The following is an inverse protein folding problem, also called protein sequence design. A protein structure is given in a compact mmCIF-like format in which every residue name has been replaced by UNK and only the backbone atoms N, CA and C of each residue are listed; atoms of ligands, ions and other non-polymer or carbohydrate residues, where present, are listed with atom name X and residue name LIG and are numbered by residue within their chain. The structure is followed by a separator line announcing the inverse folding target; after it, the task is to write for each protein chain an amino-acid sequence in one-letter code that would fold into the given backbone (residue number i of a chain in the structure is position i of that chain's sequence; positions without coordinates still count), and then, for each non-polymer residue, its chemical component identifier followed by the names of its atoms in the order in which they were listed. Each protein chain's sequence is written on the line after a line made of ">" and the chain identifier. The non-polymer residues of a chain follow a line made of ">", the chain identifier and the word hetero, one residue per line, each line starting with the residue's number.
data_IF_027399246021
#
_entry.id   IF_027399246021
#
_cell.length_a   1.000
_cell.length_b   1.000
_cell.length_c   1.000
_cell.angle_alpha   90.00
_cell.angle_beta   90.00
_cell.angle_gamma   90.00
#
_symmetry.space_group_name_H-M   'P 1'
#
loop_
_entity.id
_entity.type
_entity.pdbx_description
1 polymer ?
#
# COMPACT_ATOMS: atom_id res chain seq x y z
N UNK A 1 0.10 -2.19 -6.78
CA UNK A 1 0.00 -0.80 -6.47
C UNK A 1 -0.22 0.07 -7.68
N UNK A 2 -0.89 1.01 -7.80
CA UNK A 2 -0.29 2.46 -8.56
C UNK A 2 0.89 2.67 -7.61
N UNK A 3 1.89 3.80 -8.57
CA UNK A 3 2.44 4.10 -8.19
C UNK A 3 1.88 5.16 -7.10
N UNK A 4 3.12 5.55 -6.21
CA UNK A 4 2.50 6.93 -4.91
C UNK A 4 2.22 8.10 -5.71
N UNK A 5 2.82 8.73 -6.55
CA UNK A 5 2.65 9.86 -7.90
C UNK A 5 1.10 9.69 -8.18
N UNK A 6 0.98 8.65 -9.04
CA UNK A 6 -0.86 8.14 -9.84
C UNK A 6 -1.43 8.90 -8.96
N UNK A 7 -1.20 8.44 -6.81
CA UNK A 7 -2.74 8.77 -6.22
C UNK A 7 -2.46 9.91 -5.92
N UNK A 8 -1.28 10.73 -5.96
CA UNK A 8 -1.42 12.40 -5.29
C UNK A 8 -2.08 12.64 -6.50
N UNK A 9 -1.66 12.34 -8.01
CA UNK A 9 -2.89 13.07 -8.75
C UNK A 9 -3.83 13.33 -8.60
N UNK A 10 -4.66 12.04 -8.17
CA UNK A 10 -6.17 12.18 -8.07
C UNK A 10 -6.93 12.31 -6.98
N UNK A 11 -5.42 12.14 -5.71
CA UNK A 11 -6.18 12.66 -4.30
C UNK A 11 -5.94 14.13 -3.99
N UNK A 12 -5.01 14.46 -4.66
CA UNK A 12 -5.15 16.15 -4.09
C UNK A 12 -5.79 17.02 -4.90
N UNK A 13 -6.19 16.65 -6.37
CA UNK A 13 -7.42 17.50 -6.89
C UNK A 13 -8.65 17.18 -5.93
N UNK A 14 -9.26 15.48 -5.70
CA UNK A 14 -10.19 15.46 -5.07
C UNK A 14 -10.17 15.65 -3.95
N UNK A 15 -9.27 15.83 -3.31
CA UNK A 15 -9.34 16.77 -1.92
C UNK A 15 -9.76 18.34 -1.98
N UNK A 16 -8.87 18.56 -2.90
CA UNK A 16 -9.09 20.43 -2.97
C UNK A 16 -10.68 20.72 -3.24
N UNK A 17 -11.10 19.70 -4.28
CA UNK A 17 -12.72 20.22 -4.57
C UNK A 17 -13.72 19.25 -3.34
N UNK A 18 -13.34 18.42 -2.74
CA UNK A 18 -14.19 18.58 -1.73
C UNK A 18 -14.01 19.37 -0.75
N UNK A 19 -12.81 19.66 -0.46
CA UNK A 19 -12.48 20.82 0.65
C UNK A 19 -11.71 21.88 0.57
N UNK A 20 -12.39 23.27 -0.43
CA UNK A 20 -11.44 23.97 -1.14
C UNK A 20 -10.19 24.23 -0.24
N UNK A 21 -10.40 24.26 0.83
CA UNK A 21 -9.73 25.24 2.56
C UNK A 21 -8.52 23.97 2.81
N UNK A 22 -8.82 22.78 2.24
CA UNK A 22 -7.78 21.48 2.53
C UNK A 22 -6.44 22.26 2.57
N UNK A 23 -5.44 21.58 3.92
CA UNK A 23 -4.09 21.97 3.92
C UNK A 23 -3.37 20.45 3.39
N UNK A 24 -2.76 20.67 1.78
CA UNK A 24 -2.93 19.10 0.77
C UNK A 24 -1.69 17.98 1.36
N UNK A 25 -0.90 19.11 2.49
CA UNK A 25 0.15 18.18 3.37
C UNK A 25 -0.85 16.29 3.67
N UNK A 26 -1.89 16.75 4.04
CA UNK A 26 -2.47 16.03 5.06
C UNK A 26 -3.05 15.03 3.96
N UNK A 27 -3.54 15.06 2.72
CA UNK A 27 -4.15 14.58 1.98
C UNK A 27 -3.00 13.41 1.19
N UNK A 28 -1.80 13.96 0.83
CA UNK A 28 -0.54 13.11 0.38
C UNK A 28 0.08 12.35 1.91
N UNK A 29 -0.01 12.51 2.99
CA UNK A 29 -0.15 11.51 4.23
C UNK A 29 -1.23 10.39 4.31
N UNK A 30 -2.31 10.89 3.75
CA UNK A 30 -3.58 10.04 2.90
C UNK A 30 -3.58 8.94 2.41
N UNK A 31 -2.86 9.61 1.80
CA UNK A 31 -2.36 8.65 0.51
C UNK A 31 -1.07 7.57 0.63
N UNK A 32 -0.45 7.85 1.84
CA UNK A 32 0.43 6.78 1.92
C UNK A 32 0.33 5.51 3.36
N UNK A 33 -0.73 5.92 3.94
CA UNK A 33 -1.22 5.26 4.92
C UNK A 33 -1.57 3.79 4.57
N UNK A 34 -2.30 3.51 3.66
CA UNK A 34 -2.54 1.99 2.75
C UNK A 34 -1.24 1.30 2.29
N UNK A 35 -0.04 2.08 2.19
CA UNK A 35 1.39 1.45 1.88
C UNK A 35 1.99 0.79 3.09
N UNK A 36 1.89 2.09 4.04
CA UNK A 36 3.06 1.73 5.03
C UNK A 36 3.19 0.41 5.52
N UNK A 37 1.56 -0.70 5.42
CA UNK A 37 2.28 -1.96 6.31
C UNK A 37 2.94 -2.75 5.00
N UNK A 38 3.07 -2.31 3.77
CA UNK A 38 3.86 -3.13 2.93
C UNK A 38 5.17 -2.70 2.76
N UNK A 39 5.36 -1.59 2.93
CA UNK A 39 6.59 -0.60 3.23
C UNK A 39 7.25 -1.32 4.13
N UNK A 40 6.82 -1.37 5.24
CA UNK A 40 6.85 -2.32 6.68
C UNK A 40 7.43 -3.60 6.30
N UNK A 41 6.50 -4.46 5.77
CA UNK A 41 7.10 -5.70 5.36
C UNK A 41 8.12 -6.24 4.41
N UNK A 42 8.38 -4.83 3.22
CA UNK A 42 9.75 -4.89 2.97
C UNK A 42 10.60 -4.98 3.60
N UNK A 43 10.85 -3.97 4.21
CA UNK A 43 11.83 -3.89 5.38
C UNK A 43 12.48 -4.64 6.63
N UNK A 44 11.09 -5.73 6.60
CA UNK A 44 11.35 -6.57 7.85
C UNK A 44 11.46 -7.63 7.33
N UNK A 45 11.46 -8.17 5.61
CA UNK A 45 11.97 -9.17 4.99
C UNK A 45 13.02 -9.38 4.48
N UNK A 46 13.88 -7.88 5.21
CA UNK A 46 15.28 -7.98 4.92
C UNK A 46 16.10 -8.67 5.86
N UNK A 47 15.53 -8.85 7.00
CA UNK A 47 15.95 -9.45 8.35
C UNK A 47 15.44 -10.91 8.09
N UNK A 48 16.85 -11.98 8.64
CA UNK A 48 16.10 -13.08 8.79
C UNK A 48 15.34 -14.09 10.20
N UNK A 49 15.29 -12.68 10.58
CA UNK A 49 14.47 -13.66 11.90
C UNK A 49 12.38 -13.42 11.57
N UNK A 50 12.12 -12.78 10.74
CA UNK A 50 10.59 -13.01 10.50
C UNK A 50 10.02 -14.12 9.83
N UNK A 51 9.03 -14.95 9.73
CA UNK A 51 8.61 -15.69 8.96
C UNK A 51 7.82 -14.61 7.92
N UNK A 52 7.80 -14.40 6.51
CA UNK A 52 7.39 -13.99 5.72
C UNK A 52 6.17 -14.01 5.33
N UNK A 53 5.44 -14.91 5.68
CA UNK A 53 3.78 -15.84 5.68
C UNK A 53 3.46 -14.98 7.12
N UNK A 54 3.78 -14.82 8.37
CA UNK A 54 3.42 -13.93 9.14
C UNK A 54 3.09 -12.76 9.61
N UNK A 55 4.13 -12.09 8.35
CA UNK A 55 4.43 -10.93 8.15
C UNK A 55 3.35 -10.42 7.16
N UNK A 56 3.13 -11.14 6.29
CA UNK A 56 2.11 -10.75 5.41
C UNK A 56 0.94 -10.68 5.59
N UNK A 57 0.47 -11.70 6.76
CA UNK A 57 -1.13 -11.87 7.07
C UNK A 57 -1.53 -10.58 7.98
N UNK A 58 -0.07 -10.01 8.59
CA UNK A 58 -0.06 -9.05 9.43
C UNK A 58 -0.24 -7.32 8.73
N UNK A 59 0.49 -7.49 7.87
CA UNK A 59 0.70 -6.27 6.96
C UNK A 59 -1.14 -6.50 6.07
N UNK A 60 -1.61 -7.79 5.48
CA UNK A 60 -2.69 -7.36 4.94
C UNK A 60 -4.26 -6.53 5.97
N UNK A 61 -4.14 -7.32 7.39
CA UNK A 61 -4.79 -6.58 8.35
C UNK A 61 -4.74 -5.22 8.35
N UNK A 62 -3.75 -4.87 8.76
CA UNK A 62 -3.63 -3.34 8.87
C UNK A 62 -3.20 -2.56 7.56
N UNK A 63 -3.16 -2.96 6.55
CA UNK A 63 -3.94 -2.45 5.15
C UNK A 63 -5.26 -2.60 5.05
N UNK A 64 -6.15 -2.86 5.62
CA UNK A 64 -7.82 -2.97 5.51
C UNK A 64 -8.05 -1.35 5.89
N UNK A 65 -8.76 -1.13 5.41
CA UNK A 65 -9.71 0.42 5.29
C UNK A 65 -10.00 0.95 7.23
N UNK A 66 -10.15 0.24 8.03
CA UNK A 66 -10.77 -0.05 9.58
C UNK A 66 -9.60 0.48 10.10
N UNK A 67 -8.34 -0.64 9.97
CA UNK A 67 -7.10 -0.47 10.42
C UNK A 67 -6.17 1.19 9.84
N UNK A 68 -6.73 1.20 8.38
CA UNK A 68 -6.12 2.72 8.34
C UNK A 68 -6.79 3.65 8.67
N UNK A 69 -7.76 4.05 9.03
CA UNK A 69 -8.56 4.37 9.59
C UNK A 69 -8.53 4.75 10.94
N UNK A 70 -7.81 3.75 11.86
CA UNK A 70 -7.44 3.55 12.98
C UNK A 70 -6.11 4.79 13.12
N UNK A 71 -5.15 4.43 12.09
CA UNK A 71 -3.92 4.95 11.77
C UNK A 71 -4.52 6.84 11.87
N UNK A 72 -5.43 6.99 10.75
CA UNK A 72 -5.81 8.35 10.30
C UNK A 72 -6.07 8.52 11.96
N UNK A 73 -6.97 8.28 12.74
CA UNK A 73 -7.57 8.98 14.13
C UNK A 73 -6.64 8.87 14.76
N UNK A 74 -5.36 8.27 14.51
CA UNK A 74 -4.01 8.58 15.85
C UNK A 74 -3.45 9.93 15.23
N UNK A 75 -3.42 10.05 13.78
CA UNK A 75 -2.51 11.68 13.69
C UNK A 75 -3.62 12.50 13.38
N UNK A 76 -4.72 12.34 13.90
CA UNK A 76 -5.29 13.37 13.70
C UNK A 76 -5.41 14.51 15.48
N UNK A 77 -5.06 13.27 16.11
CA UNK A 77 -5.06 13.63 17.75
C UNK A 77 -3.43 14.75 18.04
N UNK A 78 -2.83 14.89 17.22
CA UNK A 78 -1.47 16.25 16.58
C UNK A 78 -1.86 16.68 15.80
N UNK A 79 -3.36 17.32 15.27
CA UNK A 79 -3.63 18.14 14.35
C UNK A 79 -4.79 19.26 16.04
N UNK A 80 -4.33 20.50 15.15
CA UNK A 80 -5.06 22.07 15.30
C UNK A 80 -6.78 21.95 15.19
N UNK A 81 -6.92 21.14 14.14
CA UNK A 81 -8.16 20.92 13.94
C UNK A 81 -8.48 19.39 13.38
N UNK A 82 -8.93 18.47 14.40
CA UNK A 82 -8.71 16.93 14.44
C UNK A 82 -10.37 16.91 13.12
N UNK A 83 -11.27 17.21 13.04
CA UNK A 83 -12.27 16.17 12.75
C UNK A 83 -11.97 17.11 11.18
N UNK A 84 -11.39 18.04 10.58
CA UNK A 84 -11.12 18.13 9.17
C UNK A 84 -9.84 17.56 8.93
N UNK A 85 -8.41 17.42 9.69
CA UNK A 85 -7.78 16.26 9.34
C UNK A 85 -8.24 14.80 9.01
N UNK A 86 -9.16 14.75 10.10
CA UNK A 86 -9.29 13.14 9.96
C UNK A 86 -10.43 13.06 9.06
N UNK A 87 -11.41 14.17 8.24
CA UNK A 87 -11.84 14.16 6.68
C UNK A 87 -11.16 14.00 5.98
N UNK A 88 -9.81 15.08 5.84
CA UNK A 88 -9.10 14.97 4.59
C UNK A 88 -8.28 13.41 4.74
N UNK A 89 -7.41 12.96 5.83
CA UNK A 89 -7.08 11.81 5.73
C UNK A 89 -7.75 10.15 5.13
N UNK A 90 -8.87 10.08 6.31
CA UNK A 90 -10.32 8.93 5.58
C UNK A 90 -10.80 9.23 4.00
N UNK A 91 -10.64 10.17 3.62
CA UNK A 91 -11.07 10.37 1.90
C UNK A 91 -9.93 9.93 1.67
N UNK A 92 -8.84 10.28 1.24
CA UNK A 92 -7.76 9.61 0.63
C UNK A 92 -6.94 8.41 1.06
N UNK A 93 -7.36 7.78 2.07
CA UNK A 93 -7.10 6.41 2.43
C UNK A 93 -8.22 5.60 1.49
N UNK A 94 -9.57 5.93 1.55
CA UNK A 94 -10.77 5.26 0.99
C UNK A 94 -10.39 5.30 -0.89
N UNK A 95 -10.06 6.61 -0.94
CA UNK A 95 -9.40 6.86 -2.57
C UNK A 95 -8.39 5.66 -3.04
N UNK A 96 -7.51 5.94 -1.82
CA UNK A 96 -6.19 4.84 -2.49
C UNK A 96 -6.48 3.51 -2.36
N UNK A 97 -7.19 2.97 -1.51
CA UNK A 97 -7.80 1.69 -1.35
C UNK A 97 -9.07 1.47 -2.58
N UNK A 98 -9.63 2.73 -3.35
CA UNK A 98 -10.39 2.62 -4.25
C UNK A 98 -9.65 2.53 -5.52
N UNK A 99 -8.62 2.95 -6.13
CA UNK A 99 -7.92 3.05 -6.79
C UNK A 99 -7.14 1.31 -6.59
N UNK A 100 -6.44 1.25 -5.56
CA UNK A 100 -6.08 -0.33 -5.39
C UNK A 100 -7.27 -1.41 -6.24
N UNK A 101 -7.89 -1.40 -5.87
CA UNK A 101 -9.40 -2.03 -6.28
C UNK A 101 -9.41 -2.03 -7.78
N UNK A 102 -9.72 -0.83 -8.01
CA UNK A 102 -9.70 -0.93 -9.49
C UNK A 102 -9.00 -1.10 -10.49
N UNK A 103 -7.45 -1.53 -10.08
CA UNK A 103 -6.49 -2.02 -10.80
C UNK A 103 -6.58 -3.21 -11.01
N UNK A 104 -6.19 -4.02 -11.95
CA UNK A 104 -5.77 -5.66 -12.01
C UNK A 104 -4.45 -6.29 -11.54
N UNK A 105 -4.38 -7.04 -10.81
CA UNK A 105 -3.58 -7.25 -9.67
C UNK A 105 -3.87 -8.76 -9.13
N UNK A 106 -3.46 -9.51 -10.04
CA UNK A 106 -4.05 -11.15 -9.62
C UNK A 106 -3.48 -11.34 -7.80
N UNK A 107 -3.84 -12.17 -7.06
CA UNK A 107 -3.81 -12.30 -5.81
C UNK A 107 -3.70 -11.31 -4.92
N UNK A 108 -4.53 -10.12 -5.51
CA UNK A 108 -4.29 -9.19 -4.83
C UNK A 108 -5.55 -8.32 -4.92
N UNK A 109 -5.86 -7.36 -3.73
CA UNK A 109 -7.16 -6.51 -3.43
C UNK A 109 -7.27 -6.22 -2.25
N UNK A 110 -8.55 -5.22 -1.82
CA UNK A 110 -8.28 -4.82 -0.86
C UNK A 110 -9.78 -5.20 0.21
N UNK A 111 -9.77 -4.56 1.40
CA UNK A 111 -10.16 -5.00 2.84
C UNK A 111 -11.10 -4.15 3.02
N UNK A 112 -12.52 -3.52 2.12
CA UNK A 112 -13.34 -2.45 3.21
C UNK A 112 -14.02 -2.60 3.99
N UNK A 113 -14.23 -4.20 4.06
CA UNK A 113 -15.00 -4.89 5.08
C UNK A 113 -14.54 -5.44 6.19
N UNK A 114 -13.14 -5.57 6.70
CA UNK A 114 -12.05 -6.23 7.34
C UNK A 114 -13.06 -4.96 9.01
N UNK A 115 -13.06 -5.37 9.75
CA UNK A 115 -12.16 -7.11 10.13
C UNK A 115 -14.09 -8.31 9.96
N UNK A 116 -14.84 -7.69 10.03
CA UNK A 116 -16.22 -8.40 9.65
C UNK A 116 -15.72 -9.38 8.71
N UNK A 117 -15.19 -8.53 7.18
CA UNK A 117 -15.06 -9.45 6.24
C UNK A 117 -14.01 -9.74 5.77
N UNK A 118 -13.35 -11.05 5.30
CA UNK A 118 -11.73 -10.98 4.67
C UNK A 118 -11.87 -11.30 3.16
N UNK A 119 -12.54 -11.01 2.34
CA UNK A 119 -13.17 -11.18 1.01
C UNK A 119 -12.54 -9.72 0.70
N UNK A 120 -11.62 -10.21 -0.40
CA UNK A 120 -11.28 -9.47 -1.13
C UNK A 120 -11.86 -8.43 -1.83
N UNK A 121 -11.52 -7.14 -2.03
CA UNK A 121 -12.85 -6.37 -3.16
C UNK A 121 -11.65 -6.20 -4.26
N UNK A 122 -11.90 -5.91 -5.54
CA UNK A 122 -11.11 -5.89 -6.84
C UNK A 122 -12.18 -5.52 -8.03
N UNK A 123 -12.15 -4.07 -8.37
CA UNK A 123 -12.60 -4.77 -10.05
C UNK A 123 -11.83 -4.61 -11.22
N UNK A 124 -10.99 -4.79 -11.04
CA UNK A 124 -10.06 -5.46 -11.76
C UNK A 124 -9.57 -4.66 -12.91
N UNK A 125 -10.15 -3.38 -13.41
CA UNK A 125 -10.15 -2.62 -14.82
C UNK A 125 -8.67 -2.29 -15.51
N UNK A 126 -7.87 -1.75 -14.77
CA UNK A 126 -6.64 -1.64 -15.97
C UNK A 126 -5.04 -2.02 -15.30
N UNK A 127 -4.56 -2.67 -15.98
CA UNK A 127 -3.14 -2.79 -15.85
C UNK A 127 -2.72 -1.13 -15.28
N UNK A 128 -1.70 -1.72 -14.01
CA UNK A 128 -1.08 -0.67 -13.33
C UNK A 128 0.00 0.11 -14.65
N UNK A 129 0.33 -0.66 -15.54
CA UNK A 129 1.17 -0.09 -16.36
C UNK A 129 0.01 1.04 -17.89
N UNK A 130 -0.94 0.72 -17.45
CA UNK A 130 -2.16 1.59 -18.24
C UNK A 130 -1.85 2.78 -18.88
N UNK A 131 -2.09 3.83 -19.92
CA UNK A 131 -1.60 5.16 -20.17
C UNK A 131 -2.44 6.65 -19.34
N UNK A 132 -3.94 5.64 -18.49
CA UNK A 132 -4.32 6.39 -17.59
C UNK A 132 -3.35 6.47 -16.12
N UNK A 133 -2.81 5.49 -15.69
CA UNK A 133 -1.87 5.33 -15.01
C UNK A 133 -1.10 6.45 -14.80
N UNK A 134 -0.40 6.52 -16.23
CA UNK A 134 0.89 7.50 -16.40
C UNK A 134 0.15 8.74 -16.38
N UNK A 135 -0.71 9.29 -17.05
CA UNK A 135 -1.49 10.44 -17.10
C UNK A 135 -1.56 11.28 -15.49
N UNK A 136 -2.39 10.09 -14.54
CA UNK A 136 -2.28 10.54 -13.00
C UNK A 136 -1.26 10.57 -12.64
N UNK A 137 -0.14 9.73 -12.80
CA UNK A 137 1.54 9.89 -12.30
C UNK A 137 2.14 11.68 -12.88
N UNK A 138 1.94 11.77 -14.03
CA UNK A 138 2.43 13.33 -14.26
C UNK A 138 1.73 14.41 -13.59
N UNK A 139 -0.03 13.71 -13.58
CA UNK A 139 -0.50 14.63 -12.60
C UNK A 139 -0.09 14.87 -11.06
N UNK A 140 -0.03 14.00 -10.32
CA UNK A 140 0.26 13.43 -9.07
C UNK A 140 2.01 14.40 -8.97
N UNK A 141 3.01 14.27 -9.98
CA UNK A 141 4.07 14.83 -9.52
C UNK A 141 3.87 16.36 -9.30
N UNK A 142 2.82 16.75 -10.57
CA UNK A 142 3.09 18.52 -10.57
C UNK A 142 2.21 18.73 -9.29
N UNK A 143 1.34 17.75 -9.29
CA UNK A 143 0.43 18.58 -7.86
C UNK A 143 1.25 18.58 -6.94
N UNK A 144 2.34 17.44 -6.05
CA UNK A 144 2.99 16.99 -5.29
C UNK A 144 3.99 18.56 -5.26
N UNK A 145 4.79 18.95 -6.74
CA UNK A 145 5.62 20.20 -6.69
C UNK A 145 5.06 21.38 -6.14
N UNK A 146 3.38 21.39 -6.33
CA UNK A 146 2.68 22.83 -6.55
C UNK A 146 2.56 22.74 -4.61
N UNK A 147 2.29 21.70 -4.74
CA UNK A 147 2.08 21.69 -2.35
C UNK A 147 3.44 21.30 -1.96
N UNK A 148 4.54 21.17 -2.50
CA UNK A 148 5.73 21.69 -1.58
C UNK A 148 6.12 23.16 -2.20
N UNK A 149 6.00 23.53 -3.14
CA UNK A 149 5.78 25.55 -3.32
C UNK A 149 5.19 26.07 -2.59
N UNK A 150 4.05 25.70 -2.44
CA UNK A 150 2.93 26.30 -1.18
C UNK A 150 3.04 26.36 -0.22
N UNK A 151 3.36 25.28 0.71
CA UNK A 151 3.48 25.09 2.08
C UNK A 151 4.30 25.12 2.88
N UNK A 152 5.30 26.05 2.46
CA UNK A 152 6.58 26.08 2.81
C UNK A 152 7.06 26.46 4.76
N UNK A 153 6.36 26.89 5.33
CA UNK A 153 6.28 27.62 6.67
C UNK A 153 4.90 27.75 7.58
N UNK A 154 4.08 26.50 7.76
CA UNK A 154 3.22 26.34 8.82
C UNK A 154 3.38 24.47 9.29
N UNK A 155 3.81 24.65 10.75
CA UNK A 155 4.05 23.63 11.46
C UNK A 155 2.56 22.72 10.99
N UNK A 156 2.62 21.17 10.33
CA UNK A 156 1.77 19.85 10.29
C UNK A 156 1.39 19.63 11.09
N UNK A 157 2.11 18.72 11.94
CA UNK A 157 1.62 18.46 13.31
C UNK A 157 2.08 19.14 14.66
N UNK A 158 1.19 18.99 15.81
CA UNK A 158 1.27 19.85 16.84
C UNK A 158 1.65 18.30 17.79
N UNK A 159 2.25 18.27 18.48
CA UNK A 159 1.90 17.62 20.04
C UNK A 159 1.05 18.35 21.02
N UNK A 160 0.13 16.77 21.23
CA UNK A 160 -1.21 16.64 21.72
C UNK A 160 -0.78 17.17 23.14
N UNK A 161 -1.35 18.33 23.93
CA UNK A 161 -0.79 19.33 24.62
C UNK A 161 -1.32 18.93 26.14
N UNK A 162 -2.38 17.95 25.36
CA UNK A 162 -3.43 17.22 26.69
C UNK A 162 -3.34 16.22 26.84
N UNK A 163 -2.69 15.84 28.43
CA UNK A 163 -3.09 14.18 28.73
C UNK A 163 -3.98 13.05 28.66
N UNK A 164 -5.36 14.03 28.13
CA UNK A 164 -6.29 12.51 27.64
C UNK A 164 -5.88 12.40 25.99
N UNK A 165 -5.88 13.22 25.62
CA UNK A 165 -5.24 13.31 24.32
C UNK A 165 -3.90 12.24 23.88
N UNK A 166 -2.79 12.81 24.63
CA UNK A 166 -1.37 11.93 24.56
C UNK A 166 -2.07 10.36 24.96
N UNK A 167 -2.70 10.15 25.82
CA UNK A 167 -3.37 8.72 26.01
C UNK A 167 -4.49 8.31 25.33
N UNK A 168 -5.43 8.94 24.73
CA UNK A 168 -5.74 8.14 23.72
C UNK A 168 -4.99 8.33 22.37
N UNK A 169 -3.83 8.49 22.19
CA UNK A 169 -2.73 8.82 20.94
C UNK A 169 -2.06 7.23 21.26
N UNK A 170 -1.56 7.19 22.53
CA UNK A 170 -1.17 5.49 23.11
C UNK A 170 -2.06 4.60 22.57
N UNK A 171 -3.28 4.78 22.87
CA UNK A 171 -4.08 3.50 23.95
C UNK A 171 -4.64 3.55 21.90
N UNK A 172 -5.21 4.42 20.88
CA UNK A 172 -5.39 4.28 19.46
C UNK A 172 -3.90 3.57 18.71
N UNK A 173 -2.77 3.70 19.01
CA UNK A 173 -1.70 3.43 18.66
C UNK A 173 -1.43 2.22 18.75
N UNK A 174 -1.64 1.39 20.02
CA UNK A 174 -1.51 0.62 20.41
C UNK A 174 -2.43 -0.56 19.96
N UNK A 175 -3.60 0.13 19.66
CA UNK A 175 -4.54 -0.79 19.27
C UNK A 175 -3.87 -1.13 17.48
N UNK A 176 -3.72 -0.18 16.72
CA UNK A 176 -2.92 -0.43 15.90
C UNK A 176 -2.13 -1.57 15.12
N UNK A 177 -0.89 -1.55 16.88
CA UNK A 177 0.07 -2.68 16.50
C UNK A 177 -0.16 -3.48 17.45
N UNK A 178 -1.54 -3.94 17.85
CA UNK A 178 -1.41 -5.21 18.83
C UNK A 178 -3.34 -5.84 18.24
N UNK A 179 -4.06 -5.06 17.81
CA UNK A 179 -5.10 -5.87 17.50
C UNK A 179 -5.15 -6.60 16.00
N UNK A 180 -4.41 -6.35 15.27
CA UNK A 180 -4.00 -7.42 14.40
C UNK A 180 -4.02 -8.91 14.78
N UNK A 181 -2.74 -8.85 15.73
CA UNK A 181 -2.74 -10.45 16.41
C UNK A 181 -4.18 -11.52 16.76
N UNK A 182 -5.30 -10.44 16.97
CA UNK A 182 -6.27 -11.21 17.52
C UNK A 182 -7.16 -11.50 15.94
N UNK A 183 -6.54 -10.59 14.66
CA UNK A 183 -7.01 -10.86 13.45
C UNK A 183 -6.50 -12.15 12.75
N UNK A 184 -5.57 -12.49 13.19
CA UNK A 184 -4.61 -13.25 12.05
C UNK A 184 -4.82 -13.95 11.09
N UNK A 185 -6.18 -15.31 11.81
CA UNK A 185 -6.79 -16.57 11.30
C UNK A 185 -7.89 -15.67 10.29
N UNK A 186 -8.13 -14.51 10.61
CA UNK A 186 -8.82 -14.25 9.38
C UNK A 186 -8.67 -14.04 7.69
N UNK A 187 -7.31 -13.54 7.44
CA UNK A 187 -6.64 -13.45 5.83
C UNK A 187 -6.50 -15.08 5.39
N UNK A 188 -6.01 -15.43 6.66
CA UNK A 188 -5.55 -16.89 6.27
C UNK A 188 -6.50 -17.84 5.92
N UNK A 189 -7.98 -17.97 6.45
CA UNK A 189 -9.29 -18.65 6.13
C UNK A 189 -9.89 -17.97 4.91
N UNK A 190 -9.71 -16.47 4.29
CA UNK A 190 -9.98 -16.30 3.50
C UNK A 190 -9.10 -16.34 1.90
N UNK A 191 -8.17 -17.49 2.40
CA UNK A 191 -6.79 -17.25 1.30
C UNK A 191 -6.54 -16.24 0.30
N UNK A 192 -6.42 -15.29 1.48
CA UNK A 192 -6.00 -14.21 0.77
C UNK A 192 -4.70 -14.12 0.18
N UNK A 193 -4.29 -13.81 -1.09
CA UNK A 193 -2.92 -13.84 -1.49
C UNK A 193 -2.25 -15.52 -1.50
N UNK A 194 -3.50 -16.27 -1.61
CA UNK A 194 -2.60 -17.61 -1.78
C UNK A 194 -2.49 -18.21 -0.69
N UNK A 195 -2.54 -17.36 0.61
CA UNK A 195 -1.79 -17.71 1.88
C UNK A 195 -2.19 -19.23 2.62
N UNK A 196 -3.40 -19.69 2.63
CA UNK A 196 -3.64 -21.13 3.19
C UNK A 196 -2.96 -22.11 2.19
N UNK A 197 -2.98 -22.18 0.67
CA UNK A 197 -2.43 -22.96 -0.12
C UNK A 197 -1.18 -22.67 -0.66
N UNK A 198 -0.50 -21.64 0.02
CA UNK A 198 1.28 -21.37 -0.29
C UNK A 198 1.63 -22.20 1.25
N UNK A 199 0.61 -22.16 2.86
CA UNK A 199 1.34 -22.79 3.55
C UNK A 199 1.20 -23.85 3.75
N UNK A 200 -0.23 -25.16 3.32
CA UNK A 200 0.14 -25.88 3.24
C UNK A 200 0.84 -27.08 2.20
N UNK A 201 1.94 -27.08 2.00
CA UNK A 201 2.97 -27.51 0.48
C UNK A 201 2.40 -28.93 0.15
N UNK A 202 1.75 -29.64 0.76
CA UNK A 202 1.50 -31.37 0.55
C UNK A 202 0.41 -30.92 -0.19
N UNK A 203 -0.47 -30.10 0.26
CA UNK A 203 -1.94 -30.10 -0.22
C UNK A 203 -2.13 -28.81 -1.51
N UNK A 204 -0.71 -28.63 -2.15
CA UNK A 204 -0.74 -27.79 -3.53
C UNK A 204 -1.23 -28.59 -4.50
N UNK A 205 -0.80 -29.77 -4.68
CA UNK A 205 -1.38 -30.06 -6.19
C UNK A 205 -2.43 -30.23 -6.57
N UNK A 206 -2.61 -29.66 -7.68
CA UNK A 206 -4.33 -29.57 -8.11
C UNK A 206 -4.94 -27.51 -7.56
N UNK A 207 -4.05 -27.56 -6.51
CA UNK A 207 -4.69 -26.20 -6.24
C UNK A 207 -4.75 -25.31 -7.25
N UNK A 208 -5.74 -23.89 -7.66
CA UNK A 208 -5.80 -22.93 -8.58
C UNK A 208 -4.44 -21.69 -7.46
N UNK A 209 -3.83 -21.11 -7.67
CA UNK A 209 -2.64 -19.88 -7.29
C UNK A 209 -2.87 -18.69 -8.42
N UNK A 210 -2.63 -17.43 -7.82
CA UNK A 210 -1.80 -16.62 -8.44
C UNK A 210 -1.19 -16.08 -7.95
N UNK A 211 -0.11 -15.16 -8.62
CA UNK A 211 1.33 -14.55 -8.21
C UNK A 211 1.49 -13.23 -8.73
N UNK A 212 1.07 -12.03 -8.24
CA UNK A 212 1.51 -10.87 -8.60
C UNK A 212 2.96 -10.06 -8.45
N UNK A 213 3.74 -10.02 -9.41
CA UNK A 213 4.97 -9.48 -9.25
C UNK A 213 6.33 -9.99 -8.87
N UNK A 214 6.35 -11.07 -8.91
CA UNK A 214 7.38 -11.73 -8.55
C UNK A 214 8.75 -12.34 -9.60
N UNK A 215 9.90 -11.91 -9.13
CA UNK A 215 10.77 -12.12 -10.21
C UNK A 215 10.89 -13.71 -10.57
N UNK A 216 11.18 -13.61 -12.41
CA UNK A 216 11.32 -14.74 -12.81
C UNK A 216 12.58 -15.16 -13.71
N UNK A 217 13.30 -16.00 -13.15
CA UNK A 217 14.73 -16.43 -14.19
C UNK A 217 14.18 -17.24 -14.84
N UNK A 218 14.98 -17.12 -16.12
CA UNK A 218 14.31 -17.70 -17.60
C UNK A 218 15.46 -18.88 -17.63
N UNK A 219 16.55 -18.95 -16.95
CA UNK A 219 17.25 -20.35 -17.25
C UNK A 219 17.36 -21.37 -16.26
N UNK A 220 16.76 -20.72 -15.24
CA UNK A 220 16.36 -22.17 -14.37
C UNK A 220 14.49 -22.82 -14.17
N UNK A 221 13.60 -21.12 -14.74
CA UNK A 221 12.48 -21.27 -15.08
C UNK A 221 11.80 -21.17 -14.16
N UNK A 222 12.38 -20.53 -13.14
CA UNK A 222 11.89 -20.43 -11.80
C UNK A 222 11.58 -19.31 -10.94
N UNK A 223 10.40 -18.86 -10.54
CA UNK A 223 9.55 -17.95 -10.15
C UNK A 223 9.88 -17.51 -8.50
N UNK A 224 10.77 -16.44 -7.87
CA UNK A 224 10.27 -16.56 -6.50
C UNK A 224 9.72 -15.30 -6.05
N UNK A 225 8.59 -16.62 -4.98
CA UNK A 225 7.47 -15.80 -4.78
C UNK A 225 8.17 -14.81 -3.02
N UNK A 226 7.42 -14.09 -2.59
CA UNK A 226 7.52 -13.01 -1.64
C UNK A 226 8.35 -13.79 -0.23
N UNK A 227 7.88 -15.45 0.09
CA UNK A 227 8.31 -16.05 0.66
C UNK A 227 9.96 -16.27 0.83
N UNK A 228 10.67 -16.04 -0.65
CA UNK A 228 12.04 -16.23 -1.26
C UNK A 228 11.98 -17.71 -1.66
N UNK A 229 10.58 -18.40 -1.68
CA UNK A 229 10.35 -19.97 -2.30
C UNK A 229 10.43 -19.72 -3.29
N UNK A 230 11.48 -20.42 -4.34
CA UNK A 230 11.64 -20.66 -5.87
C UNK A 230 10.23 -21.50 -6.34
N UNK A 231 9.61 -21.50 -7.32
CA UNK A 231 8.75 -22.48 -7.72
C UNK A 231 9.21 -22.34 -9.56
N UNK A 232 8.79 -23.86 -9.90
CA UNK A 232 9.26 -24.37 -11.04
C UNK A 232 8.08 -24.04 -11.89
N UNK A 233 8.17 -22.80 -13.20
CA UNK A 233 6.68 -22.42 -13.73
C UNK A 233 6.81 -23.85 -15.33
N UNK A 234 5.81 -23.89 -15.68
CA UNK A 234 5.72 -25.09 -16.75
C UNK A 234 4.59 -24.37 -17.60
N UNK A 235 4.87 -24.66 -18.79
CA UNK A 235 4.10 -23.28 -19.66
C UNK A 235 4.57 -22.72 -21.33
N UNK A 236 3.87 -22.18 -21.49
CA UNK A 236 4.48 -21.02 -22.15
C UNK A 236 5.16 -19.81 -21.51
N UNK A 237 6.28 -19.28 -21.66
CA UNK A 237 7.00 -18.32 -20.89
C UNK A 237 7.72 -17.42 -21.58
N UNK A 238 7.83 -15.75 -20.79
CA UNK A 238 9.06 -15.11 -21.80
C UNK A 238 10.57 -15.93 -21.79
N UNK A 239 11.02 -15.11 -23.02
CA UNK A 239 12.38 -16.04 -22.81
C UNK A 239 13.55 -15.28 -22.50
N UNK A 240 13.13 -14.20 -21.65
CA UNK A 240 14.17 -13.25 -20.69
C UNK A 240 13.68 -12.89 -19.34
N UNK A 241 14.78 -12.51 -18.36
CA UNK A 241 14.44 -12.12 -16.84
C UNK A 241 13.71 -11.45 -16.94
N UNK A 242 12.62 -11.30 -15.81
CA UNK A 242 11.29 -10.36 -15.75
C UNK A 242 10.53 -10.23 -14.57
N UNK A 243 9.47 -9.31 -14.36
CA UNK A 243 8.77 -9.85 -13.46
C UNK A 243 7.63 -10.12 -13.96
N UNK A 244 7.10 -11.16 -13.54
CA UNK A 244 5.99 -11.54 -14.09
C UNK A 244 4.52 -12.00 -12.93
N UNK A 245 3.61 -11.56 -13.01
CA UNK A 245 2.10 -12.28 -12.76
C UNK A 245 1.94 -13.26 -13.32
N UNK A 246 1.64 -14.06 -12.69
CA UNK A 246 0.81 -15.77 -13.16
C UNK A 246 -0.49 -15.72 -12.79
N UNK A 247 -1.57 -16.56 -13.48
CA UNK A 247 -1.98 -17.62 -13.16
C UNK A 247 -1.78 -18.92 -13.43
N UNK A 248 -1.76 -19.93 -12.45
CA UNK A 248 -2.02 -21.44 -12.85
C UNK A 248 -2.51 -22.31 -11.98
N UNK A 249 -2.26 -23.44 -12.01
CA UNK A 249 -2.47 -24.50 -11.19
C UNK A 249 -0.88 -25.01 -10.65
N UNK A 250 -0.91 -25.37 -9.38
CA UNK A 250 0.05 -26.36 -8.62
C UNK A 250 -0.17 -27.61 -9.21
N UNK A 251 1.16 -28.17 -9.91
CA UNK A 251 1.38 -29.55 -10.10
C UNK A 251 1.83 -30.62 -10.06
N UNK A 252 2.81 -29.79 -9.10
CA UNK A 252 3.74 -30.57 -8.13
C UNK A 252 3.95 -29.47 -6.58
N UNK A 253 4.19 -30.51 -5.39
CA UNK A 253 4.35 -28.90 -4.20
C UNK A 253 5.36 -27.45 -4.77
N UNK A 254 5.56 -27.89 -5.62
CA UNK A 254 6.76 -26.76 -5.82
C UNK A 254 6.94 -26.24 -7.51
N UNK A 255 6.12 -26.65 -7.96
CA UNK A 255 5.75 -26.29 -9.99
C UNK A 255 3.92 -26.06 -9.96
N UNK A 256 4.14 -25.12 -10.71
CA UNK A 256 2.94 -24.49 -11.37
C UNK A 256 2.77 -24.50 -12.85
N UNK A 257 1.92 -25.36 -13.34
CA UNK A 257 1.48 -25.27 -14.60
C UNK A 257 0.85 -23.68 -14.71
N UNK A 258 1.38 -22.58 -15.47
CA UNK A 258 0.74 -21.33 -15.91
C UNK A 258 -0.35 -21.32 -17.02
N UNK A 259 -1.30 -20.82 -16.53
CA UNK A 259 -2.68 -20.88 -17.38
C UNK A 259 -2.14 -19.06 -18.40
N UNK A 260 -2.16 -18.40 -17.22
CA UNK A 260 -2.14 -17.06 -17.77
C UNK A 260 -1.13 -16.14 -17.58
N UNK A 261 -0.28 -15.54 -17.90
CA UNK A 261 0.73 -14.74 -17.57
C UNK A 261 0.91 -12.84 -17.87
N UNK A 262 1.32 -12.26 -17.26
CA UNK A 262 1.42 -10.86 -17.44
C UNK A 262 3.03 -10.31 -16.97
N UNK A 263 3.49 -9.57 -18.22
CA UNK A 263 5.08 -9.39 -18.23
C UNK A 263 4.89 -7.50 -17.85
N UNK A 264 5.47 -7.67 -16.19
CA UNK A 264 5.49 -6.09 -15.69
C UNK A 264 6.76 -4.88 -16.69
N UNK A 265 6.19 -4.12 -16.65
CA UNK A 265 7.25 -3.07 -16.64
C UNK A 265 8.13 -2.40 -15.55
N UNK A 266 9.14 -2.14 -16.14
CA UNK A 266 9.67 -1.66 -14.77
C UNK A 266 10.02 -0.36 -14.33
N UNK A 267 9.30 0.66 -15.01
CA UNK A 267 9.11 1.99 -15.27
C UNK A 267 8.47 2.97 -13.85
N UNK A 268 7.22 1.75 -13.87
CA UNK A 268 6.50 2.05 -12.40
C UNK A 268 6.94 1.95 -11.25
N UNK A 269 8.17 1.34 -10.55
CA UNK A 269 9.51 1.36 -9.71
C UNK A 269 9.82 2.82 -9.61
N UNK A 270 10.31 3.19 -10.15
CA UNK A 270 10.87 4.43 -10.44
C UNK A 270 9.91 5.86 -9.69
N UNK A 271 8.61 5.61 -10.20
CA UNK A 271 7.47 6.73 -9.87
C UNK A 271 7.13 6.36 -8.45
N UNK A 272 7.25 5.77 -7.84
CA UNK A 272 6.68 5.13 -6.98
C UNK A 272 8.07 5.62 -5.83
N UNK A 273 9.32 5.02 -5.96
CA UNK A 273 10.30 5.42 -5.03
C UNK A 273 10.00 7.53 -5.43
N UNK A 274 9.75 7.90 -6.67
CA UNK A 274 9.96 9.65 -6.41
C UNK A 274 9.17 9.69 -6.08
N UNK A 275 7.73 9.45 -5.71
CA UNK A 275 6.77 9.86 -4.88
C UNK A 275 6.95 10.10 -3.57
N UNK A 276 7.52 8.66 -3.34
CA UNK A 276 7.92 8.74 -1.67
C UNK A 276 8.90 9.78 -0.97
N UNK A 277 10.10 10.30 -2.29
CA UNK A 277 11.11 10.69 -1.88
C UNK A 277 10.32 12.33 -1.94
N UNK A 278 9.07 12.48 -2.71
CA UNK A 278 8.79 13.55 -2.59
C UNK A 278 7.66 14.16 -1.00
N UNK A 279 7.27 13.11 -0.94
CA UNK A 279 6.62 12.98 0.24
C UNK A 279 7.65 13.19 1.60
N UNK A 280 8.44 12.31 1.52
CA UNK A 280 9.81 12.47 2.48
C UNK A 280 10.00 14.23 2.77
N UNK A 281 10.56 14.54 1.85
CA UNK A 281 10.79 15.95 1.40
C UNK A 281 9.61 16.92 2.23
N UNK A 282 8.18 16.58 1.62
CA UNK A 282 7.10 17.21 2.27
C UNK A 282 7.11 17.27 3.74
N UNK A 283 7.24 16.30 4.44
CA UNK A 283 7.42 16.35 5.46
C UNK A 283 8.29 16.88 6.03
N UNK A 284 9.73 16.75 6.13
CA UNK A 284 10.62 17.14 6.36
C UNK A 284 10.48 19.06 6.51
N UNK A 285 10.26 19.47 5.72
CA UNK A 285 9.48 21.18 5.25
C UNK A 285 8.62 21.03 6.54
N UNK A 286 8.12 20.41 6.65
CA UNK A 286 6.68 20.56 7.57
C UNK A 286 6.82 20.52 8.86
N UNK A 287 8.22 20.19 9.07
CA UNK A 287 8.75 19.71 10.68
C UNK A 287 9.53 21.53 11.09
N UNK A 288 10.21 22.00 9.94
CA UNK A 288 11.19 23.33 9.88
C UNK A 288 10.00 24.23 10.85
N UNK A 289 10.54 25.21 11.77
CA UNK A 289 9.70 26.16 12.50
C UNK A 289 9.38 27.14 11.44
N UNK A 290 8.75 28.17 11.62
CA UNK A 290 7.85 29.25 10.64
C UNK A 290 9.05 30.20 10.92
N UNK A 291 9.79 30.59 9.64
CA UNK A 291 11.08 31.45 9.85
C UNK A 291 9.91 32.66 9.77
N UNK A 292 10.25 33.15 10.80
CA UNK A 292 9.91 34.76 11.01
C UNK A 292 10.28 35.53 9.92
N UNK A 293 9.45 35.90 8.91
CA UNK A 293 9.79 36.90 7.91
C UNK A 293 9.28 38.12 9.18
N UNK A 294 10.94 38.78 9.35
CA UNK A 294 10.60 39.98 9.71
C UNK A 294 10.02 40.82 8.98
N UNK A 295 8.44 41.06 8.98
CA UNK A 295 8.42 42.26 8.03
C UNK A 295 9.27 43.49 8.49
N UNK A 296 9.96 44.35 7.34
CA UNK A 296 10.82 45.46 6.48
C UNK A 296 9.77 46.35 6.47
#
# INVERSE_FOLDING_TARGET
>A
MPNSLAHYGIQIVTTRLAIPAADLRWACIGCVIPDLPWIGQRIASSLPFWDALSIRIYCIIQASLFFCLMLCFFLTLFSRTPSRVMAILSINVFLHLLLDALQLKWANGVHFFAPVSWQMSGFQFVWPEHPLTYLLTAAGLVGIILVLLKYQTSPLFILPRTRPKQFAAILVFGCYLLLPLFFFYGPKGANNHYLATLIDKDGRPGQYVEVDRANFETKTRTLTLFTGEKINLRGSLPDHNTTLSIQGVFVEPDSIRVVNHHVHQKLRNYFNYIGLVLLLLLICISFQPAKKHHNR
#
